data_IF_513122719225
#
_entry.id   IF_513122719225
#
_cell.length_a   1.000
_cell.length_b   1.000
_cell.length_c   1.000
_cell.angle_alpha   90.00
_cell.angle_beta   90.00
_cell.angle_gamma   90.00
#
_symmetry.space_group_name_H-M   'P 1'
#
loop_
_entity.id
_entity.type
_entity.pdbx_description
1 polymer ?
#
# COMPACT_ATOMS: atom_id res chain seq x y z
N UNK A 1 9.09 18.89 -9.55
CA UNK A 1 8.84 17.48 -8.51
C UNK A 1 8.60 16.30 -9.83
N UNK A 2 9.18 15.40 -9.99
CA UNK A 2 8.97 13.86 -10.64
C UNK A 2 8.05 13.25 -10.33
N UNK A 3 7.29 12.96 -11.23
CA UNK A 3 6.22 12.14 -11.46
C UNK A 3 6.69 10.84 -11.87
N UNK A 4 6.16 9.60 -10.94
CA UNK A 4 6.46 8.41 -11.47
C UNK A 4 5.07 7.55 -11.77
N UNK A 5 4.80 6.76 -13.07
CA UNK A 5 3.37 6.55 -13.96
C UNK A 5 3.79 5.16 -14.00
N UNK A 6 2.70 4.20 -13.57
CA UNK A 6 2.60 2.46 -13.59
C UNK A 6 0.96 2.43 -14.44
N UNK A 7 1.46 1.83 -15.79
CA UNK A 7 0.29 1.51 -16.49
C UNK A 7 0.78 0.06 -16.58
N UNK A 8 -1.27 0.00 -16.28
CA UNK A 8 -1.53 -1.39 -16.72
C UNK A 8 -2.18 -1.14 -17.99
N UNK A 9 -1.58 -2.48 -19.48
CA UNK A 9 -2.63 -2.74 -20.68
C UNK A 9 -4.00 -3.21 -20.26
N UNK A 10 -4.87 -2.52 -20.90
CA UNK A 10 -6.15 -2.96 -21.18
C UNK A 10 -6.92 -4.21 -20.73
N UNK A 11 -6.03 -5.16 -21.62
CA UNK A 11 -6.40 -6.51 -21.70
C UNK A 11 -6.22 -7.05 -20.65
N UNK A 12 -4.91 -6.61 -19.99
CA UNK A 12 -4.17 -7.33 -18.24
C UNK A 12 -5.32 -6.65 -17.97
N UNK A 13 -5.52 -5.78 -17.63
CA UNK A 13 -6.52 -5.12 -16.79
C UNK A 13 -8.10 -5.62 -16.25
N UNK A 14 -8.47 -6.07 -17.60
CA UNK A 14 -9.52 -6.89 -18.16
C UNK A 14 -9.55 -8.38 -17.11
N UNK A 15 -8.61 -9.11 -17.09
CA UNK A 15 -8.06 -10.19 -16.46
C UNK A 15 -8.74 -10.02 -15.09
N UNK A 16 -8.28 -8.68 -14.35
CA UNK A 16 -8.48 -8.85 -13.13
C UNK A 16 -9.59 -9.42 -12.78
N UNK A 17 -10.01 -10.33 -11.96
CA UNK A 17 -11.69 -10.87 -11.51
C UNK A 17 -12.12 -9.91 -10.44
N UNK A 18 -12.09 -8.56 -10.97
CA UNK A 18 -12.72 -7.44 -9.59
C UNK A 18 -13.55 -6.40 -10.79
N UNK A 19 -14.86 -5.76 -10.22
CA UNK A 19 -15.36 -5.15 -11.00
C UNK A 19 -14.25 -4.08 -11.29
N UNK A 20 -14.28 -3.12 -13.04
CA UNK A 20 -13.79 -2.09 -13.65
C UNK A 20 -13.23 -0.60 -12.45
N UNK A 21 -14.59 -0.53 -11.64
CA UNK A 21 -14.23 0.83 -10.65
C UNK A 21 -13.46 0.42 -9.53
N UNK A 22 -13.50 -1.01 -9.28
CA UNK A 22 -12.62 -1.31 -8.20
C UNK A 22 -11.34 -1.39 -8.45
N UNK A 23 -10.76 -1.86 -9.64
CA UNK A 23 -9.43 -2.63 -10.24
C UNK A 23 -8.20 -1.63 -9.50
N UNK A 24 -8.47 -0.51 -9.70
CA UNK A 24 -7.73 0.73 -10.08
C UNK A 24 -7.05 0.37 -7.87
N UNK A 25 -8.19 0.58 -7.01
CA UNK A 25 -7.99 1.03 -5.82
C UNK A 25 -7.18 -0.29 -5.09
N UNK A 26 -7.77 -1.60 -5.99
CA UNK A 26 -7.49 -2.91 -5.07
C UNK A 26 -6.03 -2.84 -5.19
N UNK A 27 -5.72 -2.63 -7.01
CA UNK A 27 -4.31 -2.67 -7.40
C UNK A 27 -2.91 -1.36 -6.50
N UNK A 28 -3.67 -0.65 -5.91
CA UNK A 28 -3.03 0.30 -5.27
C UNK A 28 -3.21 -0.06 -3.93
N UNK A 29 -3.72 -0.75 -3.00
CA UNK A 29 -3.98 -1.33 -1.54
C UNK A 29 -2.97 -2.95 -1.55
N UNK A 30 -2.87 -3.65 -3.29
CA UNK A 30 -1.71 -4.80 -2.97
C UNK A 30 -0.29 -4.04 -3.00
N UNK A 31 -0.11 -3.03 -3.95
CA UNK A 31 1.49 -2.51 -4.14
C UNK A 31 1.41 -1.87 -2.91
N UNK A 32 0.43 -0.78 -2.26
CA UNK A 32 0.75 -0.39 -0.82
C UNK A 32 1.47 -1.15 0.57
N UNK A 33 0.21 -2.17 0.64
CA UNK A 33 0.85 -3.35 0.93
C UNK A 33 1.79 -4.30 1.17
N UNK A 34 2.43 -4.78 0.10
CA UNK A 34 3.64 -5.05 -0.63
C UNK A 34 5.38 -3.93 -0.27
N UNK A 35 4.76 -2.84 -0.61
CA UNK A 35 5.74 -1.96 -0.74
C UNK A 35 6.47 -2.05 0.94
N UNK A 36 5.35 -2.05 2.16
CA UNK A 36 4.99 -1.98 3.39
C UNK A 36 6.21 -2.76 3.62
N UNK A 37 5.84 -4.29 3.49
CA UNK A 37 5.90 -5.30 4.06
C UNK A 37 7.75 -5.34 4.03
N UNK A 38 8.18 -4.58 2.50
CA UNK A 38 9.42 -4.85 2.22
C UNK A 38 10.58 -3.99 2.71
N UNK A 39 9.72 -3.00 3.23
CA UNK A 39 10.52 -1.87 4.41
C UNK A 39 10.92 -1.02 3.27
N UNK A 40 10.12 -0.39 1.51
CA UNK A 40 10.46 -0.06 0.76
C UNK A 40 9.41 1.35 0.85
N UNK A 41 8.08 1.41 1.71
CA UNK A 41 7.85 2.40 2.08
C UNK A 41 6.99 2.23 3.64
N UNK A 42 7.19 3.26 4.37
CA UNK A 42 7.12 3.24 6.20
C UNK A 42 5.34 3.22 5.82
N UNK A 43 4.85 3.04 7.01
CA UNK A 43 3.82 2.79 7.53
C UNK A 43 2.75 4.38 6.74
N UNK A 44 3.10 5.16 7.32
CA UNK A 44 2.29 6.76 6.66
C UNK A 44 2.39 6.81 5.18
N UNK A 45 3.25 6.69 4.63
CA UNK A 45 3.11 6.25 2.99
C UNK A 45 2.25 5.84 2.34
N UNK A 46 3.05 4.00 2.89
CA UNK A 46 2.39 2.93 2.46
C UNK A 46 0.40 3.71 2.76
N UNK A 47 -0.28 3.69 3.56
CA UNK A 47 -1.55 4.42 3.96
C UNK A 47 -1.88 5.02 2.37
N UNK A 48 -1.18 5.97 2.66
CA UNK A 48 -1.06 7.14 1.56
C UNK A 48 -1.16 6.70 0.27
N UNK A 49 -0.55 5.59 -0.39
CA UNK A 49 -0.56 5.06 -1.85
C UNK A 49 -1.99 4.12 -1.75
N UNK A 50 -2.17 3.52 -0.63
CA UNK A 50 -3.81 3.02 -0.91
C UNK A 50 -4.84 4.09 -0.38
N UNK A 51 -4.75 4.97 -0.27
CA UNK A 51 -5.87 5.99 0.09
C UNK A 51 -7.02 5.73 0.87
N UNK A 52 -6.28 5.48 1.78
CA UNK A 52 -6.81 5.17 3.45
C UNK A 52 -6.66 5.32 4.62
N UNK A 53 -7.84 5.75 5.95
CA UNK A 53 -7.10 6.17 6.80
C UNK A 53 -5.87 5.08 7.83
N UNK A 54 -5.60 5.53 8.89
CA UNK A 54 -4.74 4.58 9.16
C UNK A 54 -5.56 3.19 9.88
N UNK A 55 -6.55 3.25 10.32
CA UNK A 55 -7.61 2.56 11.09
C UNK A 55 -7.77 1.61 9.69
N UNK A 56 -7.95 1.34 8.91
CA UNK A 56 -8.24 0.39 7.59
C UNK A 56 -6.90 0.29 6.74
N UNK A 57 -6.04 0.86 7.11
CA UNK A 57 -4.54 0.13 6.53
C UNK A 57 -3.96 -0.68 7.93
N UNK A 58 -4.44 -0.88 9.19
CA UNK A 58 -4.44 -1.75 9.96
C UNK A 58 -4.96 -2.63 9.77
N UNK A 59 -6.03 -2.81 9.17
CA UNK A 59 -7.07 -3.90 8.87
C UNK A 59 -6.73 -4.61 7.84
N UNK A 60 -6.29 -3.93 6.57
CA UNK A 60 -5.68 -4.51 5.40
C UNK A 60 -4.44 -5.10 5.82
N UNK A 61 -3.27 -4.48 7.09
CA UNK A 61 -2.51 -5.50 7.14
C UNK A 61 -3.21 -6.72 7.73
N UNK A 62 -3.55 -6.84 8.91
CA UNK A 62 -4.04 -7.74 9.78
C UNK A 62 -5.33 -8.84 8.38
N UNK A 63 -5.99 -8.59 7.56
CA UNK A 63 -6.30 -9.63 6.71
C UNK A 63 -5.22 -9.96 6.14
N UNK A 64 -3.95 -9.28 5.66
CA UNK A 64 -2.54 -10.09 5.00
C UNK A 64 -1.82 -11.01 5.83
N UNK A 65 -2.30 -10.87 7.58
CA UNK A 65 -1.79 -11.47 8.21
C UNK A 65 -0.19 -11.11 8.07
N UNK A 66 0.03 -9.69 7.69
CA UNK A 66 1.22 -8.95 8.30
C UNK A 66 1.82 -8.54 9.26
N UNK A 67 2.56 -9.02 10.27
CA UNK A 67 2.76 -8.47 11.11
C UNK A 67 3.77 -7.14 10.92
N UNK A 68 3.65 -6.53 12.01
CA UNK A 68 3.63 -4.83 12.53
C UNK A 68 5.00 -5.65 13.15
N UNK A 69 6.54 -5.39 12.33
CA UNK A 69 7.66 -4.89 13.03
C UNK A 69 7.37 -3.36 13.59
N UNK A 70 6.94 -3.48 15.06
CA UNK A 70 6.85 -2.88 15.71
C UNK A 70 8.08 -1.57 15.93
N UNK A 71 9.56 -2.56 15.80
CA UNK A 71 10.74 -2.20 15.93
C UNK A 71 11.20 -1.53 14.95
N UNK A 72 10.82 -1.24 13.61
CA UNK A 72 11.24 -0.86 12.14
C UNK A 72 10.68 0.71 12.09
N UNK A 73 9.34 0.99 12.91
CA UNK A 73 8.42 2.10 12.40
C UNK A 73 8.67 3.10 13.59
N UNK A 74 8.33 3.04 14.35
CA UNK A 74 9.12 3.63 15.76
C UNK A 74 10.76 4.52 15.61
N UNK A 75 11.33 3.49 15.15
CA UNK A 75 13.17 3.87 14.76
C UNK A 75 13.16 5.46 13.98
N UNK A 76 12.17 4.50 12.98
CA UNK A 76 12.53 6.05 11.69
C UNK A 76 11.25 7.13 11.84
N UNK A 77 10.66 7.11 13.36
CA UNK A 77 9.92 8.30 13.84
C UNK A 77 10.39 9.15 14.76
N UNK A 78 11.38 8.63 15.39
CA UNK A 78 12.26 9.04 16.36
C UNK A 78 13.61 9.70 16.01
N UNK A 79 14.17 9.60 14.32
CA UNK A 79 15.06 9.89 13.72
C UNK A 79 14.98 11.05 13.11
N UNK A 80 13.68 11.58 12.71
CA UNK A 80 13.05 12.44 12.41
C UNK A 80 12.03 13.62 13.19
N UNK A 81 12.17 13.47 14.39
CA UNK A 81 11.26 14.40 15.24
C UNK A 81 12.39 15.48 15.97
#
# INVERSE_FOLDING_TARGET
MSKLILEIPEDLAETLHLPPSERLSRVKRELAIRLYQRGILSFGKARQLAEVSKWEFHELLSQENIERSYDLEELETDLYN
#
